data_IF_273343171235
#
_entry.id   IF_273343171235
#
_cell.length_a   1.000
_cell.length_b   1.000
_cell.length_c   1.000
_cell.angle_alpha   90.00
_cell.angle_beta   90.00
_cell.angle_gamma   90.00
#
_symmetry.space_group_name_H-M   'P 1'
#
loop_
_entity.id
_entity.type
_entity.pdbx_description
1 polymer ?
#
# COMPACT_ATOMS: atom_id res chain seq x y z
N UNK A 1 22.19 11.94 3.38
CA UNK A 1 21.57 10.63 3.21
C UNK A 1 21.48 9.87 4.62
N UNK A 2 21.74 9.61 6.08
CA UNK A 2 20.86 9.69 7.36
C UNK A 2 19.57 10.31 7.06
N UNK A 3 19.21 10.95 6.90
CA UNK A 3 17.44 11.23 7.11
C UNK A 3 17.18 10.98 5.88
N UNK A 4 17.44 10.68 4.78
CA UNK A 4 16.47 10.08 3.81
C UNK A 4 16.72 8.38 4.01
N UNK A 5 17.46 7.92 4.57
CA UNK A 5 17.57 6.56 5.06
C UNK A 5 16.58 6.27 6.30
N UNK A 6 16.50 7.01 7.01
CA UNK A 6 15.65 6.92 8.48
C UNK A 6 14.18 6.96 7.72
N UNK A 7 13.81 7.85 7.14
CA UNK A 7 12.07 8.07 6.63
C UNK A 7 12.12 6.93 5.67
N UNK A 8 12.96 5.73 4.91
CA UNK A 8 12.81 4.97 3.90
C UNK A 8 12.30 3.67 4.95
N UNK A 9 13.39 3.46 5.75
CA UNK A 9 13.14 2.92 7.13
C UNK A 9 12.03 2.64 7.68
N UNK A 10 11.74 3.57 8.28
CA UNK A 10 10.48 4.46 8.78
C UNK A 10 8.99 4.26 8.10
N UNK A 11 8.98 4.69 6.72
CA UNK A 11 7.77 4.09 5.68
C UNK A 11 7.66 3.14 5.62
N UNK A 12 8.82 2.11 5.15
CA UNK A 12 8.60 1.02 5.28
C UNK A 12 7.83 -0.09 6.08
N UNK A 13 8.41 0.99 7.25
CA UNK A 13 8.03 -0.59 8.47
C UNK A 13 6.33 -0.13 8.89
N UNK A 14 5.78 1.15 8.40
CA UNK A 14 4.42 1.80 8.45
C UNK A 14 3.87 1.09 7.35
N UNK A 15 4.10 1.05 6.01
CA UNK A 15 3.71 0.14 4.58
C UNK A 15 3.48 -1.61 4.87
N UNK A 16 4.45 -1.66 6.04
CA UNK A 16 4.27 -3.28 6.45
C UNK A 16 2.66 -3.54 7.61
N UNK A 17 2.72 -2.69 8.08
CA UNK A 17 1.44 -2.59 9.03
C UNK A 17 0.44 -2.56 8.57
N UNK A 18 0.41 -1.41 7.29
CA UNK A 18 -0.92 -1.32 7.14
C UNK A 18 -1.27 -2.21 6.26
N UNK A 19 -0.55 -2.42 5.46
CA UNK A 19 -1.03 -4.04 4.08
C UNK A 19 -2.00 -5.25 5.24
N UNK A 20 -1.74 -5.18 5.86
CA UNK A 20 -2.82 -6.35 6.69
C UNK A 20 -3.45 -5.80 7.52
N UNK A 21 -3.93 -4.51 7.35
CA UNK A 21 -4.79 -3.75 8.15
C UNK A 21 -5.72 -3.87 6.41
N UNK A 22 -5.67 -2.99 5.47
CA UNK A 22 -6.34 -3.81 4.37
C UNK A 22 -6.67 -4.76 4.21
N UNK A 23 -5.86 -6.12 3.72
CA UNK A 23 -6.54 -7.23 4.20
C UNK A 23 -8.01 -7.81 4.99
N UNK A 24 -7.66 -7.01 6.02
CA UNK A 24 -8.90 -7.14 6.90
C UNK A 24 -9.68 -6.32 7.13
N UNK A 25 -9.84 -5.77 6.38
CA UNK A 25 -10.96 -4.58 6.05
C UNK A 25 -11.61 -5.09 4.51
N UNK A 26 -10.61 -5.78 3.20
CA UNK A 26 -11.52 -6.18 2.66
C UNK A 26 -12.35 -8.11 2.99
N UNK A 27 -11.78 -8.59 3.85
CA UNK A 27 -11.96 -9.81 5.05
C UNK A 27 -13.65 -9.14 5.43
N UNK A 28 -13.30 -7.93 6.10
CA UNK A 28 -14.80 -7.83 6.48
C UNK A 28 -16.21 -7.55 6.02
N UNK A 29 -15.41 -6.56 4.68
CA UNK A 29 -16.79 -6.54 4.01
C UNK A 29 -16.92 -7.59 3.02
N UNK A 30 -16.25 -8.73 2.88
CA UNK A 30 -16.61 -9.91 2.12
C UNK A 30 -17.51 -10.69 3.56
N UNK A 31 -17.39 -10.82 4.47
CA UNK A 31 -17.95 -11.46 5.47
C UNK A 31 -19.33 -10.47 5.60
N UNK A 32 -19.81 -9.54 5.33
CA UNK A 32 -20.75 -8.72 5.23
C UNK A 32 -21.65 -8.73 4.41
N UNK A 33 -21.14 -8.73 3.21
CA UNK A 33 -21.37 -9.53 1.55
C UNK A 33 -22.04 -10.44 1.82
N UNK A 34 -21.17 -11.86 1.55
CA UNK A 34 -21.78 -13.05 2.53
C UNK A 34 -23.35 -13.01 3.03
N UNK A 35 -23.79 -12.11 3.42
CA UNK A 35 -24.69 -12.65 4.58
C UNK A 35 -25.90 -11.54 3.37
N UNK A 36 -25.64 -10.74 2.36
CA UNK A 36 -26.25 -9.74 1.87
C UNK A 36 -26.55 -10.00 0.29
N UNK A 37 -27.02 -11.59 -0.20
CA UNK A 37 -26.15 -11.51 -1.37
C UNK A 37 -27.61 -11.36 -2.36
N UNK A 38 -28.43 -11.13 -1.41
CA UNK A 38 -30.54 -11.70 -1.75
C UNK A 38 -31.04 -9.69 -0.81
N UNK A 39 -30.00 -9.17 -0.40
CA UNK A 39 -31.07 -7.74 -0.36
C UNK A 39 -30.45 -6.92 -1.23
N UNK A 40 -31.55 -6.26 -1.43
CA UNK A 40 -31.72 -5.11 -2.80
C UNK A 40 -31.66 -3.84 -2.62
N UNK A 41 -31.25 -3.00 -2.68
CA UNK A 41 -30.83 -1.26 -2.39
C UNK A 41 -31.01 -0.55 -3.96
N UNK A 42 -31.60 0.51 -3.25
CA UNK A 42 -31.61 1.32 -5.43
C UNK A 42 -30.01 1.88 -5.10
N UNK A 43 -30.00 1.85 -6.41
CA UNK A 43 -28.70 2.30 -7.54
C UNK A 43 -28.83 3.72 -7.46
N UNK A 44 -27.92 4.70 -7.73
CA UNK A 44 -28.24 5.97 -7.86
C UNK A 44 -27.51 6.18 -9.13
N UNK A 45 -27.77 7.36 -9.77
CA UNK A 45 -27.24 8.43 -10.69
C UNK A 45 -27.51 9.77 -10.55
N UNK A 46 -26.57 10.55 -10.41
CA UNK A 46 -26.95 11.97 -10.52
C UNK A 46 -27.85 12.49 -9.35
N UNK A 47 -27.83 11.45 -8.30
CA UNK A 47 -28.66 11.93 -6.97
C UNK A 47 -29.67 11.35 -7.34
N UNK A 48 -30.06 10.93 -8.21
CA UNK A 48 -31.49 10.06 -8.24
C UNK A 48 -31.42 8.70 -8.57
N UNK A 49 -32.75 8.02 -8.15
CA UNK A 49 -32.96 6.47 -8.37
C UNK A 49 -32.75 5.92 -9.56
N UNK A 50 -31.74 5.24 -9.46
CA UNK A 50 -31.73 4.10 -11.00
C UNK A 50 -31.81 3.33 -11.78
N UNK A 51 -31.24 2.45 -11.04
CA UNK A 51 -31.74 0.83 -10.29
C UNK A 51 -31.23 -0.06 -9.46
N UNK A 52 -32.91 -0.93 -9.56
CA UNK A 52 -31.92 -1.69 -7.84
C UNK A 52 -30.49 -2.60 -8.15
N UNK A 53 -29.92 -2.82 -6.90
CA UNK A 53 -28.36 -3.16 -7.06
C UNK A 53 -28.06 -4.39 -6.12
N UNK A 54 -27.55 -5.60 -5.88
CA UNK A 54 -27.35 -5.92 -4.44
C UNK A 54 -26.85 -5.39 -3.46
N UNK A 55 -26.74 -5.36 -2.28
CA UNK A 55 -25.55 -4.69 -1.55
C UNK A 55 -24.66 -5.72 -1.65
N UNK A 56 -24.74 -6.83 -1.88
CA UNK A 56 -23.19 -8.17 -1.87
C UNK A 56 -22.05 -7.01 -2.74
N UNK A 57 -23.13 -6.88 -4.22
CA UNK A 57 -22.22 -6.28 -5.53
C UNK A 57 -22.03 -4.95 -4.80
N UNK A 58 -22.57 -4.25 -3.90
CA UNK A 58 -21.87 -2.71 -3.58
C UNK A 58 -21.06 -2.54 -2.72
N UNK A 59 -20.80 -4.06 -1.76
CA UNK A 59 -19.99 -3.83 -0.93
C UNK A 59 -18.46 -4.64 -1.45
N UNK A 60 -18.65 -5.52 -2.64
CA UNK A 60 -17.50 -6.29 -3.53
C UNK A 60 -16.62 -4.75 -4.62
N UNK A 61 -16.95 -3.68 -4.75
CA UNK A 61 -16.76 -2.65 -5.68
C UNK A 61 -15.69 -1.80 -4.80
N UNK A 62 -15.95 -1.90 -3.24
CA UNK A 62 -15.12 -1.21 -2.18
C UNK A 62 -13.71 -2.89 -2.39
N UNK A 63 -14.10 -3.58 -2.27
CA UNK A 63 -13.10 -4.85 -2.29
C UNK A 63 -11.67 -4.81 -3.46
N UNK A 64 -12.82 -4.72 -4.31
CA UNK A 64 -11.92 -4.32 -5.54
C UNK A 64 -11.25 -3.10 -5.40
N UNK A 65 -11.65 -2.20 -4.47
CA UNK A 65 -10.30 -0.80 -4.59
C UNK A 65 -9.62 -0.90 -3.72
N UNK A 66 -10.10 -1.75 -2.74
CA UNK A 66 -8.72 -1.95 -1.24
C UNK A 66 -7.73 -2.73 -2.03
N UNK A 67 -8.12 -4.18 -2.71
CA UNK A 67 -7.08 -4.58 -3.66
C UNK A 67 -6.16 -4.10 -4.67
N UNK A 68 -6.66 -2.93 -5.12
CA UNK A 68 -5.91 -2.01 -6.32
C UNK A 68 -4.60 -1.27 -5.36
N UNK A 69 -5.28 -1.03 -4.04
CA UNK A 69 -4.52 -0.08 -3.25
C UNK A 69 -3.44 -1.02 -2.46
N UNK A 70 -3.89 -1.74 -2.43
CA UNK A 70 -2.78 -2.79 -1.46
C UNK A 70 -1.98 -2.97 -2.16
N UNK A 71 -2.53 -3.27 -3.83
CA UNK A 71 -1.12 -3.75 -4.78
C UNK A 71 0.31 -2.02 -4.81
N UNK A 72 -0.84 -1.09 -4.95
CA UNK A 72 0.12 0.45 -5.01
C UNK A 72 1.27 0.12 -3.87
N UNK A 73 0.58 -0.42 -2.64
CA UNK A 73 1.22 -0.38 -1.36
C UNK A 73 2.38 -0.81 -1.69
N UNK A 74 2.75 -2.14 -2.04
CA UNK A 74 3.53 -3.22 -2.46
C UNK A 74 4.25 -2.34 -3.58
N UNK A 75 4.14 -1.92 -4.17
CA UNK A 75 4.80 -1.05 -5.43
C UNK A 75 5.67 0.42 -4.71
N UNK A 76 5.04 0.43 -4.18
CA UNK A 76 5.67 1.57 -2.89
C UNK A 76 7.06 1.12 -2.23
N UNK A 77 6.42 0.40 -1.44
CA UNK A 77 6.93 -0.44 -0.74
C UNK A 77 8.98 -0.94 -1.33
N UNK A 78 8.71 -1.68 -3.03
CA UNK A 78 9.78 -2.20 -3.15
C UNK A 78 10.38 -0.80 -3.58
N UNK A 79 9.55 0.11 -4.25
CA UNK A 79 10.67 1.88 -4.04
C UNK A 79 11.51 2.25 -3.34
N UNK A 80 10.96 2.14 -2.14
CA UNK A 80 11.33 2.61 -0.88
C UNK A 80 12.27 2.19 -0.36
N UNK A 81 12.58 0.60 -0.54
CA UNK A 81 13.47 -0.15 0.23
C UNK A 81 14.58 -0.06 -0.43
N UNK A 82 15.42 1.24 -1.29
CA UNK A 82 16.63 1.07 -1.63
C UNK A 82 17.31 2.25 -0.68
N UNK A 83 18.54 1.97 -0.73
CA UNK A 83 19.62 2.89 -0.03
C UNK A 83 19.53 4.13 -0.55
N UNK A 84 19.42 5.35 -0.31
CA UNK A 84 19.82 6.72 -0.81
C UNK A 84 21.67 7.18 -0.13
N UNK A 85 22.47 6.00 0.39
CA UNK A 85 23.39 6.57 1.22
C UNK A 85 24.51 6.88 -0.18
N UNK A 86 25.18 7.59 -0.08
CA UNK A 86 26.50 7.95 -1.08
C UNK A 86 25.85 9.35 -2.40
N UNK A 87 24.85 9.29 -2.03
CA UNK A 87 24.25 10.67 -2.30
C UNK A 87 25.07 11.83 -1.88
N UNK A 88 25.02 11.95 -0.85
CA UNK A 88 25.51 13.36 -0.01
C UNK A 88 25.20 14.22 -0.17
N UNK A 89 25.53 15.16 -0.10
CA UNK A 89 24.79 16.73 -0.39
C UNK A 89 24.17 16.72 -1.98
N UNK A 90 24.91 16.41 -2.40
CA UNK A 90 24.45 16.78 -4.00
C UNK A 90 24.99 15.95 -5.13
N UNK A 91 26.23 15.06 -5.47
CA UNK A 91 26.21 14.54 -6.64
C UNK A 91 26.92 13.14 -6.18
N UNK A 92 27.62 12.80 -4.81
CA UNK A 92 28.20 11.90 -4.15
C UNK A 92 29.49 12.48 -3.67
N UNK A 93 30.44 11.40 -3.42
CA UNK A 93 31.12 11.79 -1.86
C UNK A 93 32.56 11.06 -2.59
N UNK A 94 33.94 11.37 -2.28
CA UNK A 94 35.11 10.83 -2.53
C UNK A 94 35.17 10.47 -1.66
N UNK A 95 34.71 9.75 0.01
CA UNK A 95 35.02 8.58 1.11
C UNK A 95 34.58 7.73 0.19
N UNK A 96 35.23 6.50 0.93
CA UNK A 96 35.14 5.10 0.34
C UNK A 96 34.03 4.60 1.17
N UNK A 97 32.79 4.79 1.11
CA UNK A 97 31.83 4.09 1.40
C UNK A 97 31.32 2.53 0.94
N UNK A 98 31.18 1.70 1.87
CA UNK A 98 30.73 -0.05 1.52
C UNK A 98 29.19 0.50 1.51
N UNK A 99 28.47 0.70 0.16
CA UNK A 99 26.94 0.90 0.61
C UNK A 99 26.54 -0.33 0.28
N UNK A 100 27.11 -1.26 -0.34
CA UNK A 100 26.04 -2.86 -0.78
C UNK A 100 26.46 -3.20 0.85
N UNK A 101 27.59 -2.80 1.79
CA UNK A 101 26.90 -3.97 3.21
C UNK A 101 26.17 -2.87 3.84
N UNK A 102 26.05 -1.49 3.76
CA UNK A 102 25.02 -1.04 4.70
C UNK A 102 23.77 -1.38 4.26
N UNK A 103 23.36 -1.34 2.89
CA UNK A 103 22.12 -1.97 2.04
C UNK A 103 22.00 -3.40 2.58
N UNK A 104 22.44 -4.32 2.67
CA UNK A 104 22.46 -5.34 3.33
C UNK A 104 22.29 -5.76 4.93
N UNK A 105 22.54 -4.71 5.93
CA UNK A 105 23.03 -4.85 7.21
C UNK A 105 21.37 -4.13 7.57
N UNK A 106 20.84 -3.13 6.63
CA UNK A 106 20.01 -2.25 6.80
C UNK A 106 18.16 -3.51 6.21
N UNK A 107 18.66 -4.81 5.26
CA UNK A 107 17.48 -5.27 4.83
C UNK A 107 17.34 -4.44 3.53
N UNK A 108 17.69 -3.62 3.10
CA UNK A 108 17.47 -3.06 1.52
C UNK A 108 17.86 -3.83 0.50
N UNK A 109 16.86 -3.68 -0.88
CA UNK A 109 17.06 -4.63 -1.95
C UNK A 109 17.76 -4.39 -2.50
N UNK A 110 18.80 -3.33 -2.33
CA UNK A 110 19.24 -2.45 -3.45
C UNK A 110 19.85 -0.74 -2.98
N UNK A 111 20.31 -0.02 -4.29
CA UNK A 111 21.22 1.17 -4.15
C UNK A 111 19.94 2.19 -4.82
#
# INVERSE_FOLDING_TARGET
DQVATDVRLWLRGEIDALAPLLAQMQRSLLSVAEHHTETILPGFTHLQVAQPVSFAHHLLAYVEMFARDAQRLGEVRQRVNHLPLGAAALAGTSYPLDRARVAKTLGLDGL
#
